data_IF_219100848260
#
_entry.id   IF_219100848260
#
_cell.length_a   1.000
_cell.length_b   1.000
_cell.length_c   1.000
_cell.angle_alpha   90.00
_cell.angle_beta   90.00
_cell.angle_gamma   90.00
#
_symmetry.space_group_name_H-M   'P 1'
#
loop_
_entity.id
_entity.type
_entity.pdbx_description
1 polymer ?
#
# COMPACT_ATOMS: atom_id res chain seq x y z
N UNK A 1 9.12 9.56 64.67
CA UNK A 1 9.03 10.69 63.86
C UNK A 1 10.05 11.16 62.71
N UNK A 2 10.01 10.83 61.40
CA UNK A 2 10.48 11.26 60.51
C UNK A 2 10.26 10.84 59.29
N UNK A 3 9.31 11.22 58.83
CA UNK A 3 9.07 10.89 57.13
C UNK A 3 9.58 11.29 55.80
N UNK A 4 10.32 10.48 55.38
CA UNK A 4 11.12 10.46 54.29
C UNK A 4 10.26 10.85 53.04
N UNK A 5 10.30 11.39 52.33
CA UNK A 5 9.65 11.70 50.87
C UNK A 5 10.63 11.37 49.80
N UNK A 6 9.53 10.65 48.78
CA UNK A 6 10.28 9.43 47.67
C UNK A 6 9.87 10.67 47.21
N UNK A 7 11.30 11.14 45.91
CA UNK A 7 10.32 12.12 45.07
C UNK A 7 10.21 11.19 44.10
N UNK A 8 9.09 11.87 42.97
CA UNK A 8 9.00 11.23 42.50
C UNK A 8 9.13 11.34 40.65
N UNK A 9 9.90 10.50 40.39
CA UNK A 9 11.39 10.84 39.47
C UNK A 9 9.81 11.00 37.80
N UNK A 10 9.66 11.91 37.51
CA UNK A 10 8.92 11.80 36.02
C UNK A 10 9.71 11.54 34.84
N UNK A 11 9.21 10.46 34.17
CA UNK A 11 9.51 9.72 33.21
C UNK A 11 9.02 10.89 32.27
N UNK A 12 10.52 11.55 31.28
CA UNK A 12 10.21 12.60 30.39
C UNK A 12 10.07 11.54 29.06
N UNK A 13 9.14 11.56 28.33
CA UNK A 13 8.29 11.44 27.53
C UNK A 13 9.07 11.65 25.71
N UNK A 14 9.71 11.25 25.17
CA UNK A 14 10.26 11.29 23.81
C UNK A 14 9.46 12.03 22.79
N UNK A 15 9.60 13.52 22.76
CA UNK A 15 8.53 13.71 21.58
C UNK A 15 8.37 12.69 20.64
N UNK A 16 6.96 13.17 19.74
CA UNK A 16 6.61 11.97 18.44
C UNK A 16 7.71 12.52 17.64
N UNK A 17 8.49 12.04 16.98
CA UNK A 17 9.04 12.23 15.64
C UNK A 17 8.15 12.29 13.95
N UNK A 18 7.51 13.66 14.34
CA UNK A 18 6.49 13.52 12.72
C UNK A 18 6.93 12.77 11.62
N UNK A 19 6.69 11.75 11.41
CA UNK A 19 7.22 11.05 10.15
C UNK A 19 5.61 10.67 9.97
N UNK A 20 5.37 11.74 8.93
CA UNK A 20 4.21 11.61 8.60
C UNK A 20 3.89 10.54 7.40
N UNK A 21 3.40 9.55 7.80
CA UNK A 21 2.89 8.51 7.04
C UNK A 21 2.52 8.82 6.25
N UNK A 22 2.75 9.04 4.95
CA UNK A 22 2.28 8.97 3.42
C UNK A 22 1.55 7.44 3.63
N UNK A 23 0.51 6.90 4.36
CA UNK A 23 0.12 5.46 3.80
C UNK A 23 -0.69 5.62 2.73
N UNK A 24 0.12 4.83 1.22
CA UNK A 24 -0.37 4.55 0.54
C UNK A 24 -1.46 3.22 0.51
N UNK A 25 -2.41 3.62 0.45
CA UNK A 25 -3.95 3.08 1.05
C UNK A 25 -3.79 2.04 -0.39
N UNK A 26 -3.24 1.06 0.02
CA UNK A 26 -4.22 -0.76 -1.07
C UNK A 26 -5.20 -0.38 -0.92
N UNK A 27 -6.21 -0.03 -1.91
CA UNK A 27 -7.89 -0.08 -1.87
C UNK A 27 -8.10 -1.39 -1.43
N UNK A 28 -8.41 -1.52 0.43
CA UNK A 28 -9.12 -2.48 0.78
C UNK A 28 -10.75 -2.80 0.06
N UNK A 29 -11.34 -3.19 -0.92
CA UNK A 29 -12.50 -3.07 -0.90
C UNK A 29 -13.41 -4.36 0.03
N UNK A 30 -13.21 -3.75 1.27
CA UNK A 30 -13.62 -4.37 2.14
C UNK A 30 -15.20 -3.50 2.61
N UNK A 31 -15.76 -2.25 1.39
CA UNK A 31 -17.56 -2.07 1.60
C UNK A 31 -17.74 -2.53 -0.09
N UNK A 32 -19.16 -3.00 0.05
CA UNK A 32 -19.74 -3.52 -1.41
C UNK A 32 -19.80 -1.70 -1.99
N UNK A 33 -19.17 -1.44 -2.94
CA UNK A 33 -19.12 0.03 -3.95
C UNK A 33 -20.52 0.03 -3.80
N UNK A 34 -21.04 1.21 -3.16
CA UNK A 34 -22.45 1.56 -3.23
C UNK A 34 -22.43 2.16 -4.43
N UNK A 35 -23.29 2.30 -4.87
CA UNK A 35 -23.49 2.48 -6.18
C UNK A 35 -24.27 4.01 -6.70
N UNK A 36 -22.49 4.58 -6.16
CA UNK A 36 -22.52 5.98 -6.10
C UNK A 36 -22.20 6.38 -7.50
N UNK A 37 -22.82 7.86 -7.91
CA UNK A 37 -22.51 7.80 -9.56
C UNK A 37 -21.62 8.75 -9.45
N UNK A 38 -21.00 9.49 -8.36
CA UNK A 38 -20.25 10.08 -8.32
C UNK A 38 -18.67 9.44 -8.40
N UNK A 39 -18.33 8.17 -8.07
CA UNK A 39 -17.24 7.54 -7.96
C UNK A 39 -17.36 6.54 -9.61
N UNK A 40 -18.62 6.04 -9.86
CA UNK A 40 -18.14 6.24 -12.01
C UNK A 40 -18.00 7.18 -12.44
N UNK A 41 -18.53 8.37 -12.67
CA UNK A 41 -18.64 9.66 -13.01
C UNK A 41 -16.70 10.09 -13.18
N UNK A 42 -16.39 10.25 -11.72
CA UNK A 42 -15.07 10.68 -11.25
C UNK A 42 -14.14 9.20 -11.96
N UNK A 43 -14.52 8.38 -12.22
CA UNK A 43 -13.24 7.03 -12.47
C UNK A 43 -13.34 7.17 -14.42
N UNK A 44 -15.05 7.55 -15.02
CA UNK A 44 -15.39 7.84 -16.87
C UNK A 44 -14.55 8.85 -16.74
N UNK A 45 -14.43 10.25 -16.01
CA UNK A 45 -14.02 11.32 -16.44
C UNK A 45 -12.50 11.27 -16.52
N UNK A 46 -11.69 10.47 -15.89
CA UNK A 46 -10.43 9.67 -15.89
C UNK A 46 -9.83 9.13 -16.91
N UNK A 47 -10.54 8.33 -16.94
CA UNK A 47 -10.28 7.30 -18.10
C UNK A 47 -10.53 8.03 -19.48
N UNK A 48 -11.28 8.95 -19.66
CA UNK A 48 -11.81 9.52 -20.81
C UNK A 48 -10.38 10.76 -20.78
N UNK A 49 -10.24 11.57 -19.97
CA UNK A 49 -9.28 12.72 -19.67
C UNK A 49 -8.08 11.87 -19.82
N UNK A 50 -7.33 10.72 -19.39
CA UNK A 50 -6.24 10.01 -19.84
C UNK A 50 -6.13 9.37 -21.51
N UNK A 51 -6.69 9.03 -21.87
CA UNK A 51 -7.01 8.74 -23.44
C UNK A 51 -6.94 9.80 -23.85
N UNK A 52 -7.40 11.02 -24.02
CA UNK A 52 -7.29 12.37 -24.46
C UNK A 52 -5.61 12.71 -24.00
N UNK A 53 -5.29 12.63 -23.12
CA UNK A 53 -3.64 13.05 -22.57
C UNK A 53 -2.75 12.23 -23.09
N UNK A 54 -2.88 10.80 -23.63
CA UNK A 54 -2.46 10.31 -24.54
C UNK A 54 -1.82 10.62 -25.87
N UNK A 55 -3.22 10.98 -26.24
CA UNK A 55 -3.68 11.28 -27.76
C UNK A 55 -2.58 12.72 -27.81
N UNK A 56 -2.95 13.70 -27.33
CA UNK A 56 -2.23 14.68 -27.24
C UNK A 56 -1.06 15.02 -26.68
N UNK A 57 -0.32 13.85 -26.04
CA UNK A 57 1.03 14.03 -25.80
C UNK A 57 2.24 13.33 -26.99
N UNK A 58 1.28 12.42 -27.18
CA UNK A 58 1.88 11.95 -28.66
C UNK A 58 1.81 12.80 -29.68
N UNK A 59 1.05 13.95 -29.88
CA UNK A 59 0.38 15.27 -31.18
C UNK A 59 1.34 16.19 -30.69
N UNK A 60 1.67 16.37 -28.96
CA UNK A 60 2.26 17.79 -28.66
C UNK A 60 4.38 17.24 -28.94
N UNK A 61 4.20 16.02 -28.87
CA UNK A 61 5.72 15.29 -28.86
C UNK A 61 6.16 15.58 -26.78
N UNK A 62 5.43 15.32 -26.04
CA UNK A 62 5.90 16.18 -24.58
C UNK A 62 5.98 14.80 -24.39
N UNK A 63 6.93 14.55 -23.73
CA UNK A 63 7.00 12.81 -22.51
C UNK A 63 6.66 13.47 -20.90
N UNK A 64 6.31 14.66 -20.60
CA UNK A 64 5.47 15.07 -19.42
C UNK A 64 4.21 14.67 -19.33
N UNK A 65 3.60 14.86 -20.65
CA UNK A 65 2.30 14.33 -21.09
C UNK A 65 2.28 13.16 -20.88
N UNK A 66 2.95 12.25 -21.87
CA UNK A 66 2.85 11.13 -21.80
C UNK A 66 3.00 10.24 -20.59
N UNK A 67 3.83 10.99 -19.13
CA UNK A 67 4.73 10.49 -17.86
C UNK A 67 3.36 10.89 -17.00
N UNK A 68 2.53 12.06 -17.31
CA UNK A 68 1.52 11.73 -16.33
C UNK A 68 0.14 10.77 -16.85
N UNK A 69 0.02 11.06 -18.20
CA UNK A 69 -1.09 9.55 -18.80
C UNK A 69 -0.45 8.21 -18.44
N UNK A 70 0.42 7.97 -18.02
CA UNK A 70 0.94 6.68 -17.85
C UNK A 70 0.73 6.68 -16.31
N UNK A 71 1.03 7.44 -15.63
CA UNK A 71 0.80 7.88 -14.06
C UNK A 71 -1.21 7.65 -14.19
N UNK A 72 -1.63 8.18 -14.48
CA UNK A 72 -3.67 7.93 -14.50
C UNK A 72 -3.58 6.50 -15.16
N UNK A 73 -3.13 6.03 -16.15
CA UNK A 73 -3.74 4.66 -16.95
C UNK A 73 -3.13 3.59 -15.81
N UNK A 74 -1.74 3.45 -15.22
CA UNK A 74 -1.44 2.67 -14.30
C UNK A 74 -2.48 2.51 -13.08
N UNK A 75 -3.07 3.51 -12.59
CA UNK A 75 -4.07 4.07 -11.66
C UNK A 75 -5.31 3.10 -12.08
N UNK A 76 -5.67 3.24 -12.95
CA UNK A 76 -7.40 3.21 -13.86
C UNK A 76 -7.21 1.14 -13.60
N UNK A 77 -5.77 0.86 -14.29
CA UNK A 77 -5.14 -0.62 -14.69
C UNK A 77 -4.86 -1.51 -13.06
N UNK A 78 -4.35 -0.77 -12.66
CA UNK A 78 -4.31 -0.91 -11.08
C UNK A 78 -5.72 -1.54 -10.38
N UNK A 79 -6.38 -0.29 -9.97
CA UNK A 79 -7.74 -1.18 -9.81
C UNK A 79 -8.39 -2.55 -10.49
N UNK A 80 -8.26 -2.30 -11.82
CA UNK A 80 -8.91 -3.70 -12.47
C UNK A 80 -7.73 -4.71 -12.07
N UNK A 81 -6.55 -4.58 -12.22
CA UNK A 81 -5.66 -5.74 -11.43
C UNK A 81 -6.05 -6.27 -9.79
N UNK A 82 -6.33 -5.30 -9.49
CA UNK A 82 -6.75 -5.38 -8.09
C UNK A 82 -8.40 -6.10 -8.05
N UNK A 83 -9.44 -5.73 -8.39
CA UNK A 83 -10.75 -6.37 -8.98
C UNK A 83 -10.36 -7.50 -9.29
N UNK A 84 -9.65 -8.29 -10.45
CA UNK A 84 -9.44 -9.32 -10.55
C UNK A 84 -9.06 -10.12 -9.38
N UNK A 85 -7.79 -9.78 -9.07
CA UNK A 85 -7.15 -10.32 -7.68
C UNK A 85 -8.22 -11.22 -6.26
N UNK A 86 -9.16 -9.81 -6.08
CA UNK A 86 -10.18 -10.07 -4.89
C UNK A 86 -10.77 -11.02 -5.47
N UNK A 87 -11.37 -11.22 -6.91
CA UNK A 87 -12.32 -12.08 -7.45
C UNK A 87 -11.86 -13.66 -7.31
N UNK A 88 -10.39 -13.71 -7.44
CA UNK A 88 -9.94 -14.69 -7.38
C UNK A 88 -9.62 -15.10 -5.92
N UNK A 89 -9.30 -14.58 -5.16
CA UNK A 89 -9.58 -14.46 -3.65
C UNK A 89 -10.76 -15.19 -3.12
N UNK A 90 -12.13 -14.49 -3.68
CA UNK A 90 -13.06 -14.39 -3.19
C UNK A 90 -13.50 -16.40 -3.69
N UNK A 91 -12.36 -17.07 -4.48
CA UNK A 91 -12.66 -18.46 -5.02
C UNK A 91 -12.86 -19.25 -3.79
N UNK A 92 -13.69 -20.63 -3.03
CA UNK A 92 -14.01 -21.37 -2.24
C UNK A 92 -12.41 -22.16 -2.06
N UNK A 93 -11.83 -22.30 -0.86
CA UNK A 93 -11.15 -23.72 -0.97
C UNK A 93 -11.04 -24.61 -1.58
N UNK A 94 -9.97 -25.11 -2.24
CA UNK A 94 -9.88 -26.83 -2.47
C UNK A 94 -8.97 -27.41 -1.96
N UNK A 95 -9.01 -28.52 -2.21
CA UNK A 95 -7.96 -29.60 -2.27
C UNK A 95 -6.80 -29.37 -2.41
N UNK A 96 -6.63 -28.76 -3.33
CA UNK A 96 -5.48 -28.31 -3.77
C UNK A 96 -4.54 -26.76 -3.69
N UNK A 97 -5.54 -25.88 -2.87
CA UNK A 97 -5.54 -24.51 -2.36
C UNK A 97 -6.46 -24.45 -1.35
N UNK A 98 -5.75 -25.18 -0.53
CA UNK A 98 -6.25 -24.97 1.16
C UNK A 98 -7.05 -24.08 1.51
N UNK A 99 -6.26 -22.66 1.70
CA UNK A 99 -6.89 -21.07 1.69
C UNK A 99 -6.88 -20.53 0.78
N UNK A 100 -7.81 -20.97 -0.61
CA UNK A 100 -8.24 -20.36 -1.54
C UNK A 100 -6.86 -19.99 -2.52
N UNK A 101 -7.78 -19.19 -3.00
CA UNK A 101 -6.81 -18.72 -4.02
C UNK A 101 -6.10 -16.74 -3.37
N UNK A 102 -6.09 -16.86 -1.84
CA UNK A 102 -6.34 -15.43 -1.65
C UNK A 102 -4.76 -14.57 -1.56
N UNK A 103 -4.40 -15.34 -2.07
CA UNK A 103 -2.58 -14.47 -2.25
C UNK A 103 -2.72 -14.03 -3.90
N UNK A 104 -3.51 -14.18 -4.50
CA UNK A 104 -3.91 -13.41 -5.73
C UNK A 104 -3.56 -12.26 -5.58
N UNK A 105 -4.45 -11.16 -4.64
CA UNK A 105 -4.47 -10.45 -4.17
C UNK A 105 -3.11 -9.56 -3.82
N UNK A 106 -2.24 -10.35 -3.64
CA UNK A 106 -0.65 -9.85 -3.30
C UNK A 106 -0.24 -10.27 -4.48
N UNK A 107 0.04 -11.33 -5.67
CA UNK A 107 0.72 -11.04 -7.07
C UNK A 107 0.00 -10.42 -7.56
N UNK A 108 -1.33 -9.65 -7.70
CA UNK A 108 -1.83 -9.14 -8.38
C UNK A 108 -1.37 -7.96 -7.85
N UNK A 109 -0.83 -7.33 -6.56
CA UNK A 109 0.00 -5.72 -6.44
C UNK A 109 1.21 -5.53 -6.94
N UNK A 110 2.09 -7.31 -6.62
CA UNK A 110 3.30 -7.23 -7.46
C UNK A 110 3.35 -7.37 -9.03
N UNK A 111 2.62 -7.68 -9.55
CA UNK A 111 2.37 -7.50 -11.09
C UNK A 111 2.19 -5.65 -11.36
N UNK A 112 1.10 -5.07 -10.97
CA UNK A 112 0.90 -4.15 -11.01
C UNK A 112 2.18 -3.07 -11.17
N UNK A 113 2.62 -2.88 -9.82
CA UNK A 113 4.05 -2.42 -9.29
C UNK A 113 4.97 -2.77 -9.89
N UNK A 114 5.25 -3.62 -10.85
CA UNK A 114 6.43 -4.51 -11.92
C UNK A 114 5.72 -3.95 -13.02
N UNK A 115 4.88 -3.70 -13.49
CA UNK A 115 4.49 -3.29 -14.92
C UNK A 115 4.56 -1.94 -14.57
N UNK A 116 4.16 -1.05 -13.65
CA UNK A 116 4.22 0.31 -13.83
C UNK A 116 5.51 1.01 -13.79
N UNK A 117 6.74 0.48 -13.27
CA UNK A 117 7.73 0.50 -12.87
C UNK A 117 8.73 0.02 -14.24
N UNK A 118 8.30 -0.76 -14.89
CA UNK A 118 9.00 -1.08 -16.06
C UNK A 118 8.81 -0.13 -17.28
N UNK A 119 7.53 -0.10 -17.38
CA UNK A 119 6.49 1.62 -17.98
C UNK A 119 7.26 2.52 -18.23
N UNK A 120 7.59 3.22 -16.81
CA UNK A 120 8.44 4.58 -16.13
C UNK A 120 9.49 4.25 -16.40
N UNK A 121 9.96 3.49 -16.39
CA UNK A 121 11.92 2.92 -17.01
C UNK A 121 11.54 3.04 -18.20
N UNK A 122 11.26 2.72 -19.17
CA UNK A 122 11.10 3.35 -20.62
C UNK A 122 10.85 4.78 -20.86
N UNK A 123 9.83 4.97 -20.21
CA UNK A 123 9.80 7.00 -19.70
C UNK A 123 10.76 7.80 -19.72
N UNK A 124 11.54 6.97 -18.68
CA UNK A 124 12.97 7.33 -18.08
C UNK A 124 13.83 7.48 -18.55
N UNK A 125 14.10 6.46 -19.71
CA UNK A 125 15.23 6.24 -20.96
C UNK A 125 14.89 7.31 -21.72
N UNK A 126 14.00 7.32 -22.78
CA UNK A 126 12.92 8.26 -23.37
C UNK A 126 13.32 9.54 -22.86
N UNK A 127 13.28 10.48 -21.80
CA UNK A 127 13.45 11.25 -21.34
C UNK A 127 14.51 11.67 -20.97
N UNK A 128 16.00 10.61 -20.51
CA UNK A 128 17.18 10.98 -20.72
C UNK A 128 17.65 10.92 -22.08
N UNK A 129 17.13 10.45 -22.66
CA UNK A 129 18.15 10.46 -24.41
C UNK A 129 17.32 12.15 -24.91
N UNK A 130 15.98 12.69 -24.48
CA UNK A 130 15.40 14.15 -24.95
C UNK A 130 16.14 15.00 -24.19
N UNK A 131 17.30 14.71 -23.46
CA UNK A 131 18.02 16.02 -22.06
C UNK A 131 19.35 16.26 -23.60
N UNK A 132 19.52 15.12 -23.73
CA UNK A 132 20.84 15.45 -24.84
C UNK A 132 20.40 15.68 -26.37
N UNK A 133 19.33 15.41 -27.03
CA UNK A 133 18.64 15.74 -27.66
C UNK A 133 17.43 16.27 -28.06
N UNK A 134 16.99 17.70 -27.50
CA UNK A 134 15.75 17.52 -27.37
C UNK A 134 14.71 17.73 -28.84
N UNK A 135 13.65 17.61 -28.85
CA UNK A 135 12.70 17.33 -29.46
C UNK A 135 12.01 18.62 -29.47
N UNK A 136 11.34 19.39 -30.99
CA UNK A 136 10.53 20.35 -30.42
C UNK A 136 9.40 20.04 -30.05
N UNK A 137 8.55 20.63 -28.64
CA UNK A 137 7.40 20.42 -27.68
C UNK A 137 6.41 21.28 -28.54
N UNK A 138 5.14 21.04 -28.16
CA UNK A 138 4.26 21.98 -28.87
C UNK A 138 3.41 22.42 -27.01
N UNK A 139 4.25 23.64 -26.84
CA UNK A 139 3.77 24.15 -25.27
C UNK A 139 3.14 24.55 -25.28
N UNK A 140 1.92 25.02 -26.22
CA UNK A 140 0.37 25.44 -25.97
C UNK A 140 -0.08 24.70 -26.03
N UNK A 141 -0.03 23.05 -26.96
CA UNK A 141 -0.68 21.93 -26.69
C UNK A 141 -0.74 21.55 -25.32
N UNK A 142 0.21 21.69 -24.73
CA UNK A 142 0.86 21.13 -23.21
C UNK A 142 0.19 21.47 -21.98
N UNK A 143 -0.08 23.54 -22.49
CA UNK A 143 -0.88 23.27 -21.51
C UNK A 143 -2.10 23.92 -21.20
N UNK A 144 -2.56 23.77 -22.72
CA UNK A 144 -4.02 23.46 -22.81
C UNK A 144 -4.87 22.13 -22.07
N UNK A 145 -3.92 21.07 -22.14
CA UNK A 145 -4.20 19.38 -21.70
C UNK A 145 -4.24 19.46 -20.83
N UNK A 146 -2.70 20.18 -19.62
CA UNK A 146 -3.09 19.97 -18.84
C UNK A 146 -3.45 20.99 -18.06
N UNK A 147 -4.19 21.96 -18.12
CA UNK A 147 -5.57 22.78 -17.49
C UNK A 147 -6.29 21.79 -17.24
N UNK A 148 -6.75 21.02 -18.48
CA UNK A 148 -8.06 20.42 -18.61
C UNK A 148 -8.03 19.03 -17.35
N UNK A 149 -7.02 18.75 -17.35
CA UNK A 149 -5.66 18.28 -16.51
C UNK A 149 -6.73 18.33 -15.17
N UNK A 150 -6.16 19.76 -14.59
CA UNK A 150 -6.08 20.56 -13.55
C UNK A 150 -8.02 20.33 -13.04
N UNK A 151 -8.38 21.20 -13.96
CA UNK A 151 -10.01 21.17 -13.93
C UNK A 151 -10.59 19.76 -14.04
N UNK A 152 -10.22 18.34 -14.00
CA UNK A 152 -10.60 17.22 -14.39
C UNK A 152 -10.51 16.32 -12.66
N UNK A 153 -9.55 16.42 -12.60
CA UNK A 153 -8.40 16.22 -10.77
C UNK A 153 -9.17 16.99 -9.92
N UNK A 154 -9.10 18.27 -10.15
CA UNK A 154 -9.48 19.08 -9.37
C UNK A 154 -11.24 18.74 -8.75
N UNK A 155 -11.95 18.92 -9.82
CA UNK A 155 -13.40 18.22 -9.63
C UNK A 155 -13.54 17.23 -9.46
N UNK A 156 -13.03 16.21 -9.93
CA UNK A 156 -12.44 14.81 -8.61
C UNK A 156 -12.82 15.19 -7.28
N UNK A 157 -11.63 15.39 -6.67
CA UNK A 157 -11.02 15.38 -5.61
C UNK A 157 -12.29 16.42 -5.07
N UNK A 158 -12.88 17.53 -5.32
CA UNK A 158 -14.30 18.00 -4.74
C UNK A 158 -15.24 17.12 -4.81
N UNK A 159 -15.44 16.43 -5.26
CA UNK A 159 -16.63 15.71 -5.10
C UNK A 159 -16.53 14.76 -4.05
N UNK A 160 -15.10 14.42 -3.67
CA UNK A 160 -14.80 13.38 -2.35
C UNK A 160 -14.58 14.45 -1.20
N UNK A 161 -14.20 16.26 -0.93
CA UNK A 161 -13.95 16.97 -0.15
C UNK A 161 -14.95 16.83 1.37
N UNK A 162 -16.50 16.74 0.68
CA UNK A 162 -17.08 17.05 1.89
C UNK A 162 -17.07 15.67 2.92
N UNK A 163 -16.84 13.84 2.53
CA UNK A 163 -16.65 12.91 3.10
C UNK A 163 -15.71 12.40 3.48
N UNK A 164 -14.62 12.98 2.73
CA UNK A 164 -12.68 12.54 3.76
C UNK A 164 -12.63 12.42 4.82
N UNK A 165 -13.13 13.26 5.27
CA UNK A 165 -13.05 13.63 7.07
C UNK A 165 -13.93 12.37 8.09
N UNK A 166 -14.77 11.43 7.66
CA UNK A 166 -15.47 10.17 8.18
C UNK A 166 -15.04 8.83 7.82
N UNK A 167 -14.07 8.85 6.37
CA UNK A 167 -13.87 7.50 5.90
C UNK A 167 -12.12 7.47 5.22
N UNK A 168 -11.46 7.08 5.99
CA UNK A 168 -10.28 6.55 5.74
C UNK A 168 -9.67 6.48 4.11
N UNK A 169 -10.68 5.62 3.33
CA UNK A 169 -10.63 5.63 2.04
C UNK A 169 -11.00 6.47 1.10
N UNK A 170 -12.16 7.30 1.61
CA UNK A 170 -12.44 8.43 1.10
C UNK A 170 -11.33 9.70 1.04
N UNK A 171 -10.54 9.69 2.07
CA UNK A 171 -9.34 10.19 2.72
C UNK A 171 -8.23 10.29 1.76
N UNK A 172 -8.05 8.95 1.71
CA UNK A 172 -6.89 8.70 0.47
C UNK A 172 -6.99 8.56 -0.75
N UNK A 173 -8.32 8.25 -1.22
CA UNK A 173 -8.50 8.73 -2.43
C UNK A 173 -8.73 10.40 -3.03
N UNK A 174 -9.52 11.15 -2.01
CA UNK A 174 -8.84 12.58 -2.34
C UNK A 174 -7.54 13.02 -1.98
N UNK A 175 -6.65 12.49 -1.36
CA UNK A 175 -5.41 13.29 -1.09
C UNK A 175 -4.64 12.75 -2.45
N UNK A 176 -5.17 11.61 -2.73
CA UNK A 176 -4.31 10.56 -4.71
C UNK A 176 -4.88 11.70 -5.38
N UNK A 177 -5.98 12.22 -5.77
CA UNK A 177 -6.40 12.74 -6.75
C UNK A 177 -6.00 14.42 -6.46
N UNK A 178 -5.76 15.25 -5.48
CA UNK A 178 -4.89 16.38 -5.24
C UNK A 178 -3.76 15.93 -5.93
N UNK A 179 -3.04 15.30 -5.30
CA UNK A 179 -1.81 15.24 -5.95
C UNK A 179 -1.21 14.99 -7.09
N UNK A 180 -2.29 14.08 -8.15
CA UNK A 180 -3.03 14.69 -9.40
C UNK A 180 -2.92 15.73 -10.22
N UNK A 181 -3.48 16.39 -9.39
CA UNK A 181 -3.94 17.93 -10.05
C UNK A 181 -2.40 18.51 -9.73
N UNK A 182 -1.84 18.44 -8.53
CA UNK A 182 -0.08 19.32 -8.36
C UNK A 182 0.40 18.78 -9.37
N UNK A 183 0.78 17.44 -10.13
CA UNK A 183 1.27 17.00 -11.49
C UNK A 183 0.69 17.59 -12.57
N UNK A 184 -0.23 17.66 -12.90
CA UNK A 184 -1.05 18.38 -13.81
C UNK A 184 -0.67 20.33 -13.84
N UNK A 185 -0.67 20.57 -12.89
CA UNK A 185 -0.42 22.37 -12.79
C UNK A 185 1.50 21.88 -12.65
N UNK A 186 2.22 21.03 -12.71
CA UNK A 186 3.36 20.96 -12.84
C UNK A 186 3.86 21.20 -14.44
N UNK A 187 2.87 19.74 -14.98
CA UNK A 187 3.05 19.92 -16.29
C UNK A 187 2.98 21.11 -17.03
N UNK A 188 1.49 21.71 -16.92
CA UNK A 188 1.01 22.62 -17.41
C UNK A 188 1.98 24.13 -17.30
N UNK A 189 2.64 24.21 -16.25
CA UNK A 189 4.01 25.43 -16.06
C UNK A 189 4.76 25.13 -16.71
N UNK A 190 5.28 23.62 -17.03
CA UNK A 190 6.50 23.09 -17.78
C UNK A 190 6.04 23.54 -19.58
N UNK A 191 4.71 23.31 -19.66
CA UNK A 191 4.28 23.63 -21.27
C UNK A 191 3.94 25.42 -21.43
N UNK A 192 3.68 25.95 -20.27
CA UNK A 192 3.81 27.40 -20.38
C UNK A 192 4.80 28.05 -20.49
N UNK A 193 5.97 27.58 -19.71
CA UNK A 193 7.19 27.91 -20.35
C UNK A 193 8.11 27.28 -21.09
N UNK A 194 7.61 26.43 -21.91
CA UNK A 194 8.08 26.00 -23.40
C UNK A 194 7.26 27.29 -24.15
N UNK A 195 6.04 27.21 -24.05
CA UNK A 195 5.50 28.44 -24.75
C UNK A 195 6.40 29.92 -25.07
N UNK A 196 6.65 29.94 -23.76
CA UNK A 196 7.29 31.58 -23.83
C UNK A 196 8.87 31.98 -23.57
N UNK A 197 9.71 30.97 -23.52
CA UNK A 197 10.84 30.51 -23.65
C UNK A 197 11.22 30.04 -25.21
N UNK A 198 10.68 29.11 -25.60
CA UNK A 198 11.39 27.89 -26.95
C UNK A 198 12.10 26.89 -25.85
N UNK A 199 12.44 26.87 -24.43
CA UNK A 199 13.25 26.06 -23.94
C UNK A 199 12.36 24.45 -23.51
N UNK A 200 12.99 23.60 -24.57
CA UNK A 200 12.14 22.38 -24.80
C UNK A 200 12.81 21.12 -23.98
N UNK A 201 13.56 21.57 -23.39
CA UNK A 201 14.83 20.62 -22.56
C UNK A 201 13.75 20.94 -21.21
N UNK A 202 13.06 21.53 -20.79
CA UNK A 202 12.03 21.87 -19.63
C UNK A 202 10.93 20.07 -19.93
N UNK A 203 10.78 20.09 -20.75
CA UNK A 203 9.72 18.90 -21.00
C UNK A 203 10.48 17.54 -20.32
N UNK A 204 11.47 17.27 -21.12
CA UNK A 204 12.65 15.88 -21.06
C UNK A 204 12.62 16.33 -19.06
N UNK A 205 13.15 17.41 -18.84
CA UNK A 205 13.41 17.52 -17.19
C UNK A 205 12.35 17.39 -16.08
N UNK A 206 11.21 17.94 -16.71
CA UNK A 206 10.01 17.48 -16.23
C UNK A 206 9.54 16.48 -15.79
N UNK A 207 9.68 15.73 -17.27
CA UNK A 207 9.35 13.85 -17.02
C UNK A 207 10.28 13.35 -15.99
N UNK A 208 11.36 13.75 -15.90
CA UNK A 208 12.34 13.10 -14.91
C UNK A 208 11.94 13.20 -13.40
N UNK A 209 11.60 14.43 -13.24
CA UNK A 209 10.98 14.59 -11.90
C UNK A 209 9.75 13.83 -11.98
N UNK A 210 9.24 13.73 -12.69
CA UNK A 210 7.50 13.23 -12.55
C UNK A 210 7.82 11.43 -12.02
N UNK A 211 8.80 11.34 -13.18
CA UNK A 211 9.60 9.95 -13.30
C UNK A 211 10.21 9.34 -11.81
N UNK A 212 10.87 10.29 -11.35
CA UNK A 212 11.39 9.67 -10.07
C UNK A 212 10.61 9.88 -8.81
N UNK A 213 9.12 10.33 -8.44
CA UNK A 213 8.52 10.47 -7.90
C UNK A 213 7.36 9.54 -8.44
N UNK A 214 7.27 8.75 -9.44
CA UNK A 214 6.10 7.60 -9.82
C UNK A 214 7.33 6.21 -9.15
N UNK A 215 8.71 6.09 -9.49
CA UNK A 215 9.21 5.11 -9.26
C UNK A 215 9.37 4.81 -7.35
N UNK A 216 9.92 6.09 -6.72
CA UNK A 216 9.85 6.28 -5.31
C UNK A 216 8.72 5.62 -4.80
N UNK A 217 7.75 5.95 -4.86
CA UNK A 217 6.15 5.40 -4.63
C UNK A 217 5.54 3.84 -5.33
N UNK A 218 5.95 3.87 -6.06
CA UNK A 218 5.91 2.12 -6.34
C UNK A 218 6.81 1.30 -6.31
N UNK A 219 8.05 1.73 -5.87
CA UNK A 219 9.16 0.64 -5.37
C UNK A 219 8.80 0.39 -3.94
N UNK A 220 8.74 0.94 -3.27
CA UNK A 220 7.86 0.70 -1.97
C UNK A 220 6.70 -0.10 -2.04
N UNK A 221 5.86 0.02 -2.74
CA UNK A 221 4.76 -1.00 -3.25
C UNK A 221 5.11 -1.91 -3.50
N UNK A 222 5.86 -2.21 -4.45
CA UNK A 222 6.07 -3.27 -4.89
C UNK A 222 7.36 -4.41 -3.93
N UNK A 223 7.99 -3.51 -3.10
CA UNK A 223 9.18 -3.88 -2.10
C UNK A 223 7.76 -4.82 -0.81
N UNK A 224 6.81 -3.71 -0.22
CA UNK A 224 5.71 -4.19 0.92
C UNK A 224 5.35 -5.33 -0.04
N UNK A 225 4.40 -5.53 -0.57
CA UNK A 225 4.06 -6.49 -1.93
C UNK A 225 4.83 -7.83 -1.98
N UNK A 226 5.51 -7.36 -2.20
CA UNK A 226 7.05 -8.86 -2.00
C UNK A 226 7.19 -9.25 -1.03
N UNK A 227 7.72 -8.33 0.05
CA UNK A 227 7.79 -8.83 1.77
C UNK A 227 6.42 -9.53 1.70
N UNK A 228 4.76 -10.07 1.63
CA UNK A 228 4.16 -10.12 2.28
C UNK A 228 3.91 -11.82 1.01
N UNK A 229 4.29 -11.77 -0.08
CA UNK A 229 4.59 -12.92 -1.15
C UNK A 229 5.84 -13.65 -0.75
N UNK A 230 6.34 -13.33 0.15
CA UNK A 230 7.49 -13.72 0.49
C UNK A 230 7.84 -14.54 1.90
N UNK A 231 6.24 -14.31 2.31
CA UNK A 231 5.35 -14.34 4.34
C UNK A 231 6.20 -13.38 4.95
N UNK A 232 6.58 -12.20 4.50
CA UNK A 232 6.83 -11.22 5.60
C UNK A 232 6.06 -11.21 6.76
N UNK A 233 6.10 -10.47 7.38
CA UNK A 233 5.22 -10.06 8.74
C UNK A 233 4.54 -8.95 7.96
N UNK A 234 3.10 -8.69 8.19
CA UNK A 234 2.64 -7.35 7.53
C UNK A 234 2.97 -6.51 8.26
N UNK A 235 3.49 -5.26 7.55
CA UNK A 235 3.43 -3.32 8.39
C UNK A 235 2.64 -3.59 8.86
N UNK A 236 1.60 -3.70 9.38
CA UNK A 236 0.86 -3.07 10.70
C UNK A 236 0.24 -4.36 11.45
N UNK A 237 1.54 -5.34 11.70
CA UNK A 237 1.43 -5.94 12.93
C UNK A 237 2.74 -6.02 13.51
N UNK A 238 2.80 -5.33 14.82
CA UNK A 238 4.66 -5.66 15.34
C UNK A 238 3.89 -7.07 15.90
N UNK A 239 5.30 -7.82 15.61
CA UNK A 239 5.83 -9.53 15.92
C UNK A 239 5.43 -9.29 17.61
N UNK A 240 6.62 -8.57 17.95
CA UNK A 240 7.24 -8.50 19.41
C UNK A 240 5.91 -8.14 20.46
N UNK A 241 4.61 -7.15 19.53
CA UNK A 241 3.76 -7.25 20.66
C UNK A 241 2.60 -8.35 20.72
N UNK A 242 2.73 -9.04 19.78
CA UNK A 242 2.30 -10.33 19.65
C UNK A 242 2.72 -11.18 20.02
N UNK A 243 4.14 -11.57 20.82
CA UNK A 243 4.52 -12.60 21.22
C UNK A 243 3.92 -12.10 23.01
N UNK A 244 4.74 -10.67 23.15
CA UNK A 244 4.21 -10.03 24.43
C UNK A 244 2.59 -10.11 24.82
N UNK A 245 1.89 -10.12 24.14
CA UNK A 245 0.20 -10.24 24.08
C UNK A 245 -0.14 -11.92 24.75
N UNK A 246 0.61 -12.64 23.56
CA UNK A 246 0.18 -14.12 23.70
C UNK A 246 1.37 -14.51 25.85
N UNK A 247 2.23 -13.79 25.64
CA UNK A 247 2.87 -14.03 26.91
C UNK A 247 2.29 -14.11 28.42
N UNK A 248 1.80 -12.83 28.31
CA UNK A 248 0.89 -12.28 29.36
C UNK A 248 -0.47 -13.24 30.04
N UNK A 249 -0.87 -14.19 29.03
CA UNK A 249 -1.78 -15.24 29.05
C UNK A 249 -1.82 -16.44 29.74
N UNK A 250 -2.68 -16.00 30.80
CA UNK A 250 -3.03 -17.08 32.04
C UNK A 250 -2.66 -18.59 31.36
N UNK A 251 -1.31 -19.40 32.44
CA UNK A 251 -1.10 -20.33 32.16
C UNK A 251 -0.49 -20.67 30.76
N UNK A 252 0.22 -19.79 30.05
CA UNK A 252 1.20 -19.88 29.37
C UNK A 252 2.51 -19.40 30.05
N UNK A 253 3.64 -20.29 29.94
CA UNK A 253 4.97 -20.25 30.67
C UNK A 253 5.81 -19.91 29.71
N UNK A 254 6.07 -19.76 28.31
CA UNK A 254 6.88 -20.05 27.52
C UNK A 254 5.87 -19.32 26.30
N UNK A 255 6.48 -19.01 24.91
CA UNK A 255 5.85 -18.91 23.64
C UNK A 255 7.82 -19.28 22.70
N UNK A 256 6.86 -19.51 21.69
CA UNK A 256 8.53 -20.38 20.67
C UNK A 256 7.69 -20.57 19.37
N UNK A 257 8.44 -20.66 18.93
CA UNK A 257 8.32 -20.57 16.86
C UNK A 257 6.61 -19.95 16.42
N UNK A 258 7.23 -18.96 16.98
CA UNK A 258 6.03 -17.89 16.26
C UNK A 258 6.15 -17.00 15.20
N UNK A 259 5.11 -17.57 13.86
CA UNK A 259 4.89 -17.08 13.25
C UNK A 259 3.97 -16.43 12.71
N UNK A 260 4.12 -15.03 11.71
CA UNK A 260 2.65 -14.81 11.20
C UNK A 260 3.12 -14.16 10.07
N UNK A 261 2.23 -14.26 8.69
CA UNK A 261 2.22 -14.13 7.70
C UNK A 261 1.47 -13.59 7.01
N UNK A 262 1.13 -12.79 5.57
CA UNK A 262 0.21 -12.09 4.75
C UNK A 262 -0.91 -13.54 4.12
N UNK A 263 -1.79 -14.09 4.26
CA UNK A 263 -2.82 -14.85 3.06
C UNK A 263 -3.09 -13.72 2.09
N UNK A 264 -3.24 -12.66 1.97
CA UNK A 264 -4.07 -11.93 1.50
C UNK A 264 -3.06 -10.50 1.82
N UNK A 265 -3.92 -9.36 0.86
CA UNK A 265 -3.43 -7.92 1.54
C UNK A 265 -4.07 -7.70 2.37
N UNK A 266 -4.97 -8.33 3.19
CA UNK A 266 -5.93 -8.03 4.48
C UNK A 266 -6.17 -8.81 5.37
N UNK A 267 -5.54 -10.09 4.95
CA UNK A 267 -5.91 -11.36 5.84
C UNK A 267 -4.28 -11.97 6.36
N UNK A 268 -4.31 -11.55 7.57
CA UNK A 268 -3.18 -12.51 8.45
C UNK A 268 -3.75 -13.82 8.63
N UNK A 269 -2.10 -14.63 8.69
CA UNK A 269 -2.43 -15.98 9.65
C UNK A 269 -1.49 -15.87 10.79
N UNK A 270 -1.36 -16.68 11.70
CA UNK A 270 -0.22 -16.96 13.08
C UNK A 270 -0.17 -18.77 12.97
N UNK A 271 0.84 -19.07 13.47
CA UNK A 271 1.42 -19.96 13.98
C UNK A 271 2.18 -19.53 15.51
N UNK A 272 2.07 -20.35 16.73
CA UNK A 272 2.67 -20.28 17.89
C UNK A 272 2.89 -21.63 18.64
N UNK A 273 3.80 -22.06 19.37
CA UNK A 273 3.76 -22.91 20.36
C UNK A 273 3.84 -21.74 21.54
N UNK A 274 2.89 -22.64 22.47
CA UNK A 274 2.70 -22.41 23.74
C UNK A 274 2.55 -23.06 25.00
N UNK A 275 3.73 -22.74 25.19
CA UNK A 275 4.14 -23.60 26.43
C UNK A 275 3.31 -23.64 28.18
N UNK A 276 2.77 -24.41 28.42
CA UNK A 276 1.36 -24.79 29.18
C UNK A 276 1.82 -25.72 30.06
N UNK A 277 2.82 -26.01 31.21
CA UNK A 277 2.95 -26.96 31.74
C UNK A 277 1.71 -27.57 32.96
N UNK A 278 0.54 -26.89 32.98
CA UNK A 278 -0.72 -27.29 33.09
C UNK A 278 -1.79 -27.96 32.76
N UNK A 279 -1.33 -28.17 31.68
CA UNK A 279 -1.96 -28.93 30.37
C UNK A 279 -2.90 -28.41 29.28
N UNK A 280 -3.46 -29.00 28.52
CA UNK A 280 -4.35 -28.11 27.65
C UNK A 280 -5.16 -27.33 28.13
N UNK A 281 -5.72 -26.08 27.93
CA UNK A 281 -6.53 -25.43 28.50
C UNK A 281 -7.76 -25.53 28.40
N UNK A 282 -8.20 -26.21 27.29
CA UNK A 282 -9.50 -26.29 26.63
C UNK A 282 -9.71 -25.30 25.73
N UNK A 283 -10.92 -25.97 24.78
CA UNK A 283 -10.80 -25.56 23.19
C UNK A 283 -11.67 -23.89 23.43
N UNK A 284 -12.44 -23.67 24.32
CA UNK A 284 -13.35 -22.51 24.54
C UNK A 284 -11.85 -21.76 24.88
N UNK A 285 -11.08 -21.74 25.41
CA UNK A 285 -10.17 -20.97 25.97
C UNK A 285 -9.05 -20.77 24.85
N UNK A 286 -8.51 -21.37 23.98
CA UNK A 286 -8.01 -20.96 22.64
C UNK A 286 -8.79 -20.46 21.93
N UNK A 287 -10.15 -20.66 22.08
CA UNK A 287 -11.44 -19.90 21.05
C UNK A 287 -11.02 -18.74 21.39
N UNK A 288 -10.94 -18.19 22.50
CA UNK A 288 -11.00 -16.74 23.23
C UNK A 288 -9.88 -16.02 23.23
N UNK A 289 -8.81 -16.99 22.89
CA UNK A 289 -6.96 -16.56 22.77
C UNK A 289 -7.53 -15.92 21.30
N UNK A 290 -7.67 -17.04 20.11
CA UNK A 290 -7.58 -16.62 18.72
C UNK A 290 -8.79 -15.09 18.80
N UNK A 291 -9.53 -15.01 18.97
CA UNK A 291 -10.56 -14.12 19.42
C UNK A 291 -9.62 -12.35 19.64
N UNK A 292 -9.22 -13.01 20.74
CA UNK A 292 -8.48 -11.85 21.28
C UNK A 292 -7.28 -11.18 20.61
N UNK A 293 -6.60 -11.92 19.68
CA UNK A 293 -5.20 -12.12 18.71
C UNK A 293 -6.24 -11.30 17.64
N UNK A 294 -7.16 -11.60 16.59
CA UNK A 294 -7.85 -11.00 15.57
C UNK A 294 -8.14 -9.34 16.16
N UNK A 295 -9.21 -9.40 17.45
CA UNK A 295 -9.96 -8.01 17.84
C UNK A 295 -8.51 -7.20 17.82
N UNK A 296 -6.72 -8.16 18.93
CA UNK A 296 -6.32 -6.44 19.17
C UNK A 296 -5.22 -5.94 17.66
N UNK A 297 -5.09 -7.38 17.03
CA UNK A 297 -3.75 -7.40 15.63
C UNK A 297 -4.17 -7.67 14.55
N UNK A 298 -5.86 -8.04 14.17
CA UNK A 298 -6.30 -8.14 13.01
C UNK A 298 -6.08 -9.48 12.54
N UNK A 299 -5.68 -10.70 13.00
CA UNK A 299 -5.16 -11.51 12.10
C UNK A 299 -6.27 -12.58 12.45
N UNK A 300 -6.63 -13.19 11.43
CA UNK A 300 -8.05 -13.92 10.94
C UNK A 300 -8.17 -15.29 11.43
N UNK A 301 -6.86 -15.85 11.01
CA UNK A 301 -6.01 -17.09 11.29
C UNK A 301 -5.39 -17.44 12.29
N UNK A 302 -6.07 -18.08 13.31
CA UNK A 302 -4.61 -18.07 14.58
C UNK A 302 -4.54 -19.71 14.96
N UNK A 303 -3.61 -20.42 14.91
CA UNK A 303 -2.96 -22.22 14.94
C UNK A 303 -2.43 -21.92 16.45
N UNK A 304 -2.66 -22.77 17.47
CA UNK A 304 -1.99 -22.85 18.48
C UNK A 304 -1.75 -24.29 18.90
N UNK A 305 -0.31 -24.27 18.85
CA UNK A 305 0.26 -25.78 19.30
C UNK A 305 0.26 -25.66 21.19
N UNK A 306 -0.09 -26.56 21.59
CA UNK A 306 0.30 -26.62 22.91
C UNK A 306 1.15 -27.50 23.64
N UNK A 307 1.87 -27.36 24.38
CA UNK A 307 3.28 -28.15 24.92
C UNK A 307 3.31 -28.16 26.82
N UNK A 308 3.84 -29.20 27.02
CA UNK A 308 3.51 -29.36 28.46
C UNK A 308 4.87 -29.34 29.20
N UNK A 309 5.68 -28.57 28.53
CA UNK A 309 6.93 -28.50 29.09
C UNK A 309 7.60 -29.57 29.54
N UNK A 310 7.93 -30.69 28.75
CA UNK A 310 8.22 -32.33 29.22
C UNK A 310 9.78 -32.03 28.92
N UNK A 311 10.90 -32.17 29.83
CA UNK A 311 12.22 -31.96 29.64
C UNK A 311 12.64 -33.53 28.73
N UNK A 312 11.86 -34.63 28.82
CA UNK A 312 12.28 -35.66 27.79
C UNK A 312 11.59 -35.44 26.11
N UNK A 313 10.66 -34.37 26.35
CA UNK A 313 10.30 -33.96 24.56
C UNK A 313 10.39 -32.54 24.34
N UNK A 314 11.58 -32.28 24.37
CA UNK A 314 11.70 -31.14 23.77
C UNK A 314 11.29 -30.81 22.30
N UNK A 315 10.28 -29.30 21.83
CA UNK A 315 10.19 -29.24 20.62
C UNK A 315 11.61 -29.23 19.61
N UNK A 316 11.30 -29.91 18.64
CA UNK A 316 12.20 -30.18 17.91
C UNK A 316 12.60 -28.87 16.49
N UNK A 317 11.50 -27.99 16.68
CA UNK A 317 11.91 -26.74 15.87
C UNK A 317 12.98 -25.51 16.95
N UNK A 318 12.08 -26.04 18.64
CA UNK A 318 13.10 -25.03 19.29
C UNK A 318 15.01 -25.16 19.17
N UNK A 319 15.38 -26.55 18.78
CA UNK A 319 16.65 -26.97 18.48
C UNK A 319 17.01 -26.54 17.31
N UNK A 320 16.19 -26.25 16.47
CA UNK A 320 17.04 -25.34 15.06
C UNK A 320 17.14 -23.44 15.44
N UNK A 321 18.99 -23.47 15.86
CA UNK A 321 19.08 -22.10 15.98
C UNK A 321 19.13 -21.07 14.55
N UNK A 322 18.36 -21.62 13.33
CA UNK A 322 17.65 -20.77 12.58
C UNK A 322 16.60 -20.76 12.41
N UNK A 323 15.98 -20.95 13.44
CA UNK A 323 14.53 -20.65 13.53
C UNK A 323 14.00 -19.71 14.05
N UNK A 324 14.74 -18.31 14.02
CA UNK A 324 14.44 -17.13 14.64
C UNK A 324 14.67 -15.94 13.62
#
# INVERSE_FOLDING_TARGET
>A
MMRLHVLDARYSDPLPCATLPIVMHIHSPAHPLHNDRRFAIAVGLNLAFTAGEIAFGLLASSAALLADALHNFADVAGLLVAWVGIWCARRPATRRFTFGLRSATIYAAIFNAALLLFATGALALEALHRVFAPGIVDGEMVSWVAAIGVVVNGISAYLFAGDHAHDLNLHGTFIHLVSDTLVSVGVGVTGFMILRTGWNWLDPAATLVIVAVIVALTWRLLRDSASLGLHGVPANIELAAVEGHLATQAGIAAVHDLHVWALSTTEAALTAHLVMPAGHPGDAWLDTLANSIHGKFGIQHATFQVELDDPQHRCALELNPHSH
#
